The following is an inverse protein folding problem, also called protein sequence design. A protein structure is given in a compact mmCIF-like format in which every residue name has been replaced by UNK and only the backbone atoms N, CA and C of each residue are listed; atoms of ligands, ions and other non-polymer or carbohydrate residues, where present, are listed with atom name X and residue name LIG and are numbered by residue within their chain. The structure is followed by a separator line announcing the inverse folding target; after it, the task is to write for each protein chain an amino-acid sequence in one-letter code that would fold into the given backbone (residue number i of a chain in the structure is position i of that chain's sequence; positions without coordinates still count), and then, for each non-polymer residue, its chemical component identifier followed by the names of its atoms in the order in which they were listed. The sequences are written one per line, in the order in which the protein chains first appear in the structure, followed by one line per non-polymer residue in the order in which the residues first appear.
data_IF_299488255422
#
_entry.id   IF_299488255422
#
_cell.length_a   1.000
_cell.length_b   1.000
_cell.length_c   1.000
_cell.angle_alpha   90.00
_cell.angle_beta   90.00
_cell.angle_gamma   90.00
#
_symmetry.space_group_name_H-M   'P 1'
#
loop_
_entity.id
_entity.type
_entity.pdbx_description
1 polymer ?
#
# COMPACT_ATOMS: atom_id res chain seq x y z
N UNK A 1 -20.57 -8.24 -20.95
CA UNK A 1 -19.88 -9.59 -21.10
C UNK A 1 -19.51 -10.42 -19.80
N UNK A 2 -19.88 -11.65 -19.37
CA UNK A 2 -19.31 -11.80 -17.91
C UNK A 2 -18.40 -11.64 -17.78
N UNK A 3 -17.63 -11.20 -16.08
CA UNK A 3 -16.58 -10.61 -15.09
C UNK A 3 -16.14 -11.66 -15.70
N UNK A 4 -14.38 -11.84 -16.31
CA UNK A 4 -13.59 -13.10 -15.92
C UNK A 4 -12.95 -13.55 -14.16
N UNK A 5 -13.80 -12.71 -13.63
CA UNK A 5 -13.03 -13.01 -12.21
C UNK A 5 -14.55 -12.76 -11.19
N UNK A 6 -15.14 -13.55 -10.24
CA UNK A 6 -16.39 -12.93 -9.36
C UNK A 6 -16.15 -12.33 -7.89
N UNK A 7 -16.50 -11.08 -8.04
CA UNK A 7 -15.76 -10.24 -6.85
C UNK A 7 -17.01 -10.68 -5.46
N UNK A 8 -16.75 -11.19 -4.17
CA UNK A 8 -17.09 -11.73 -2.90
C UNK A 8 -16.61 -10.62 -2.34
N UNK A 9 -17.84 -10.01 -1.56
CA UNK A 9 -17.67 -8.94 -0.04
C UNK A 9 -18.69 -9.45 0.53
N UNK A 10 -18.01 -9.90 2.31
CA UNK A 10 -18.10 -10.00 3.20
C UNK A 10 -18.08 -8.89 4.03
N UNK A 11 -19.01 -9.03 4.71
CA UNK A 11 -18.68 -7.79 6.34
C UNK A 11 -19.41 -8.98 7.86
N UNK A 12 -18.17 -8.59 8.16
CA UNK A 12 -18.66 -8.96 9.78
C UNK A 12 -19.51 -8.07 10.60
N UNK A 13 -20.66 -8.12 11.22
CA UNK A 13 -21.57 -7.41 11.75
C UNK A 13 -21.41 -7.12 13.13
N UNK A 14 -20.41 -8.49 13.43
CA UNK A 14 -20.19 -8.47 14.94
C UNK A 14 -18.96 -8.17 15.91
N UNK A 15 -18.16 -8.24 14.67
CA UNK A 15 -16.47 -7.80 15.17
C UNK A 15 -15.75 -6.39 14.79
N UNK A 16 -16.02 -5.90 15.91
CA UNK A 16 -15.47 -4.45 15.99
C UNK A 16 -13.77 -4.63 15.45
N UNK A 17 -13.18 -2.84 15.57
CA UNK A 17 -12.24 -3.14 15.33
C UNK A 17 -11.58 -3.71 16.27
N UNK A 18 -11.54 -5.34 16.76
CA UNK A 18 -10.91 -5.75 17.80
C UNK A 18 -9.69 -6.72 17.41
N UNK A 19 -8.28 -6.70 17.92
CA UNK A 19 -7.21 -7.55 17.05
C UNK A 19 -7.34 -8.81 18.08
N UNK A 20 -8.23 -9.19 18.69
CA UNK A 20 -8.67 -10.64 19.56
C UNK A 20 -8.58 -11.61 18.22
N UNK A 21 -7.76 -12.46 18.32
CA UNK A 21 -7.38 -14.01 17.88
C UNK A 21 -8.79 -14.83 18.10
N UNK A 22 -9.79 -15.63 17.44
CA UNK A 22 -10.66 -16.13 18.08
C UNK A 22 -9.81 -17.44 18.96
N UNK A 23 -10.61 -18.01 20.18
CA UNK A 23 -9.81 -19.06 20.46
C UNK A 23 -9.85 -20.18 19.76
N UNK A 24 -8.61 -20.71 19.21
CA UNK A 24 -8.71 -21.83 18.45
C UNK A 24 -7.99 -23.23 19.20
N UNK A 25 -8.51 -24.10 19.95
CA UNK A 25 -8.49 -25.19 20.72
C UNK A 25 -7.15 -26.30 19.67
N UNK A 26 -6.52 -26.31 20.76
CA UNK A 26 -5.17 -26.52 20.84
C UNK A 26 -3.90 -25.87 20.60
N UNK A 27 -4.18 -24.44 19.98
CA UNK A 27 -3.44 -23.62 19.01
C UNK A 27 -3.33 -22.02 20.10
N UNK A 28 -4.46 -21.97 20.88
CA UNK A 28 -4.48 -20.60 21.87
C UNK A 28 -4.34 -20.70 23.26
N UNK A 29 -3.37 -20.08 23.61
CA UNK A 29 -3.19 -19.93 24.91
C UNK A 29 -4.50 -19.02 25.95
N UNK A 30 -5.03 -20.35 26.90
CA UNK A 30 -6.13 -19.73 27.86
C UNK A 30 -5.28 -17.90 28.44
N UNK A 31 -6.00 -16.93 28.80
CA UNK A 31 -6.38 -15.56 28.68
C UNK A 31 -5.63 -14.64 27.97
N UNK A 32 -5.01 -15.30 26.50
CA UNK A 32 -4.81 -14.54 25.49
C UNK A 32 -6.17 -14.74 24.14
N UNK A 33 -6.32 -15.99 23.98
CA UNK A 33 -7.53 -15.91 22.64
C UNK A 33 -8.92 -15.48 23.42
N UNK A 34 -9.13 -14.37 22.77
CA UNK A 34 -11.09 -14.45 23.10
C UNK A 34 -11.85 -15.90 21.94
N UNK A 35 -12.40 -16.37 23.58
CA UNK A 35 -13.46 -17.48 22.97
C UNK A 35 -14.03 -17.14 22.33
N UNK A 36 -14.52 -17.55 20.64
CA UNK A 36 -15.17 -17.37 19.69
C UNK A 36 -16.32 -16.95 20.33
N UNK A 37 -16.99 -15.89 20.11
CA UNK A 37 -18.73 -15.45 20.08
C UNK A 37 -19.02 -16.18 19.29
N UNK A 38 -20.34 -17.34 19.73
CA UNK A 38 -21.07 -17.89 18.44
C UNK A 38 -22.05 -16.90 18.06
N UNK A 39 -22.09 -15.92 18.46
CA UNK A 39 -22.58 -14.62 17.52
C UNK A 39 -21.61 -14.12 16.73
N UNK A 40 -20.61 -14.68 16.17
CA UNK A 40 -19.59 -13.79 14.65
C UNK A 40 -20.90 -13.92 13.64
N UNK A 41 -21.54 -12.82 12.88
CA UNK A 41 -22.13 -12.76 12.02
C UNK A 41 -21.24 -12.48 10.78
N UNK A 42 -20.86 -13.35 9.88
CA UNK A 42 -20.00 -12.56 8.77
C UNK A 42 -21.46 -12.71 7.63
N UNK A 43 -21.67 -11.93 6.96
CA UNK A 43 -22.54 -11.80 5.70
C UNK A 43 -21.94 -12.02 4.67
N UNK A 44 -22.43 -12.78 3.58
CA UNK A 44 -21.98 -12.30 2.14
C UNK A 44 -22.96 -11.36 1.66
N UNK A 45 -22.82 -10.07 1.15
CA UNK A 45 -23.23 -9.69 0.23
C UNK A 45 -23.02 -9.13 -0.90
N UNK A 46 -22.45 -9.80 -1.83
CA UNK A 46 -21.58 -9.87 -3.35
C UNK A 46 -23.26 -10.00 -4.09
N UNK A 47 -24.14 -10.55 -3.92
CA UNK A 47 -25.47 -10.21 -5.09
C UNK A 47 -26.01 -9.22 -5.24
N UNK A 48 -26.09 -8.58 -3.90
CA UNK A 48 -26.20 -7.30 -3.86
C UNK A 48 -25.80 -5.83 -3.96
N UNK A 49 -23.98 -6.18 -4.35
CA UNK A 49 -23.13 -5.43 -4.69
C UNK A 49 -23.46 -4.44 -6.15
N UNK A 50 -23.66 -3.31 -6.26
CA UNK A 50 -23.77 -2.80 -7.37
C UNK A 50 -22.56 -1.83 -8.33
N UNK A 51 -21.76 -1.52 -7.14
CA UNK A 51 -19.86 -1.12 -7.73
C UNK A 51 -19.38 -1.34 -6.60
N UNK A 52 -18.16 -1.30 -6.55
CA UNK A 52 -16.87 -1.39 -5.59
C UNK A 52 -15.62 -0.72 -6.46
N UNK A 53 -15.32 0.34 -5.75
CA UNK A 53 -13.72 1.19 -6.16
C UNK A 53 -13.11 0.70 -5.13
N UNK A 54 -11.92 0.33 -5.16
CA UNK A 54 -10.65 0.11 -4.40
C UNK A 54 -9.48 1.18 -5.01
N UNK A 55 -9.00 1.54 -3.66
CA UNK A 55 -7.34 2.04 -4.17
C UNK A 55 -6.55 2.41 -2.71
N UNK A 56 -5.60 1.61 -3.28
CA UNK A 56 -4.28 1.44 -2.49
C UNK A 56 -3.14 2.33 -3.47
N UNK A 57 -2.34 3.18 -2.74
CA UNK A 57 -1.28 3.95 -3.66
C UNK A 57 0.02 4.59 -2.38
N UNK A 58 1.14 5.10 -3.06
CA UNK A 58 2.08 5.70 -2.38
C UNK A 58 1.67 7.07 -2.98
N UNK A 59 2.00 7.96 -2.10
CA UNK A 59 2.33 9.61 -2.31
C UNK A 59 3.64 9.61 -2.67
N UNK A 60 3.78 9.78 -3.92
CA UNK A 60 5.18 9.82 -4.41
C UNK A 60 5.57 11.21 -4.33
N UNK A 61 5.10 12.23 -3.34
CA UNK A 61 5.90 13.25 -3.76
C UNK A 61 5.97 13.60 -1.79
N UNK A 62 5.67 12.69 -0.94
CA UNK A 62 5.31 12.66 0.34
C UNK A 62 6.22 11.22 0.74
N UNK A 63 6.29 10.27 -0.44
CA UNK A 63 7.34 9.28 -0.07
C UNK A 63 6.58 8.41 1.27
N UNK A 64 5.40 8.89 1.37
CA UNK A 64 4.72 7.81 2.22
C UNK A 64 3.18 6.73 1.89
N UNK A 65 3.17 5.75 2.17
CA UNK A 65 2.00 4.99 1.51
C UNK A 65 0.71 5.91 2.15
N UNK A 66 -0.17 6.15 1.68
CA UNK A 66 -1.65 6.41 2.03
C UNK A 66 -2.48 5.21 2.76
N UNK A 67 -3.66 5.32 3.28
CA UNK A 67 -4.46 4.51 3.75
C UNK A 67 -5.01 4.25 2.83
N UNK A 68 -4.89 2.77 2.52
CA UNK A 68 -6.07 2.10 1.76
C UNK A 68 -7.64 2.16 1.67
N UNK A 69 -8.68 3.22 0.88
CA UNK A 69 -9.87 2.88 0.84
C UNK A 69 -10.51 2.00 -0.05
N UNK A 70 -11.85 2.29 0.36
CA UNK A 70 -12.87 1.16 -0.81
C UNK A 70 -14.07 1.89 -0.78
N UNK A 71 -14.99 2.14 -1.53
CA UNK A 71 -16.22 2.14 -1.89
C UNK A 71 -16.69 0.82 -1.85
N UNK A 72 -18.56 0.58 -1.84
CA UNK A 72 -18.78 -0.55 -2.45
C UNK A 72 -20.44 0.23 -1.61
N UNK A 73 -20.82 -0.05 -3.12
CA UNK A 73 -22.42 0.23 -3.36
C UNK A 73 -22.90 -0.96 -3.36
N UNK A 74 -24.04 -1.03 -2.45
CA UNK A 74 -25.39 -1.35 -2.37
C UNK A 74 -25.99 -1.70 -2.60
N UNK A 75 -27.22 -2.45 -3.13
CA UNK A 75 -28.70 -2.32 -3.40
C UNK A 75 -29.67 -2.82 -2.30
N UNK A 76 -30.63 -1.73 -1.91
CA UNK A 76 -31.20 -1.85 -0.47
C UNK A 76 -32.56 -2.19 -0.68
N UNK A 77 -32.97 -3.19 -1.40
CA UNK A 77 -34.18 -3.73 -1.95
C UNK A 77 -35.52 -3.83 -0.80
N UNK A 78 -34.93 -4.29 0.30
CA UNK A 78 -35.70 -4.39 1.75
C UNK A 78 -35.61 -3.47 2.91
N UNK A 79 -35.05 -2.65 2.35
CA UNK A 79 -34.80 -1.90 3.42
C UNK A 79 -34.04 -1.71 5.10
N UNK A 80 -33.20 -3.11 4.50
CA UNK A 80 -32.42 -3.94 5.99
C UNK A 80 -31.29 -2.90 6.30
N UNK A 81 -30.47 -2.45 5.59
CA UNK A 81 -29.89 -1.30 5.58
C UNK A 81 -30.24 -0.21 6.66
N UNK A 82 -31.04 0.25 6.60
CA UNK A 82 -31.01 1.36 7.40
C UNK A 82 -31.13 1.02 9.26
N UNK A 83 -30.42 1.24 9.60
CA UNK A 83 -29.79 0.88 11.19
C UNK A 83 -31.01 1.12 12.36
N UNK A 84 -31.79 1.77 11.97
CA UNK A 84 -32.94 2.14 12.91
C UNK A 84 -34.31 0.92 12.60
N UNK A 85 -34.09 -0.04 11.50
CA UNK A 85 -35.24 -0.84 10.90
C UNK A 85 -34.92 -2.00 12.05
N UNK A 86 -35.78 -2.16 13.08
CA UNK A 86 -35.71 -3.17 14.36
C UNK A 86 -36.01 -4.39 13.52
N UNK A 87 -36.51 -4.51 12.32
CA UNK A 87 -36.87 -5.96 11.69
C UNK A 87 -35.74 -6.19 10.79
N UNK A 88 -34.83 -5.56 10.72
CA UNK A 88 -33.77 -5.68 9.45
C UNK A 88 -32.80 -7.24 10.12
N UNK A 89 -32.71 -8.09 9.33
CA UNK A 89 -31.34 -8.93 10.50
C UNK A 89 -30.27 -8.57 10.83
N UNK A 90 -30.05 -6.92 10.19
CA UNK A 90 -28.53 -6.57 10.91
C UNK A 90 -29.09 -6.07 12.06
N UNK A 91 -29.82 -5.64 12.25
CA UNK A 91 -30.15 -4.67 13.75
C UNK A 91 -29.40 -5.33 14.32
N UNK A 92 -28.85 -5.02 15.93
CA UNK A 92 -28.62 -3.46 16.10
C UNK A 92 -27.21 -3.19 15.58
N UNK A 93 -26.31 -4.02 14.51
CA UNK A 93 -24.84 -4.71 14.29
C UNK A 93 -24.39 -3.15 13.15
N UNK A 94 -25.32 -2.37 12.39
CA UNK A 94 -24.62 -1.46 11.51
C UNK A 94 -24.45 -0.30 12.18
N UNK A 95 -23.15 -0.28 12.62
CA UNK A 95 -22.39 0.90 13.13
C UNK A 95 -20.87 0.61 13.21
N UNK A 96 -19.99 2.32 12.31
CA UNK A 96 -19.03 2.05 11.83
C UNK A 96 -17.73 0.99 12.49
N UNK A 97 -16.72 1.11 11.85
CA UNK A 97 -15.56 -0.13 12.10
C UNK A 97 -16.15 -1.27 12.02
N UNK A 98 -17.23 -1.65 11.70
CA UNK A 98 -17.33 -3.13 10.99
C UNK A 98 -16.43 -3.78 9.95
N UNK A 99 -15.35 -4.81 9.86
CA UNK A 99 -14.83 -5.54 9.24
C UNK A 99 -15.37 -5.93 7.80
N UNK A 100 -14.92 -5.53 7.13
CA UNK A 100 -15.38 -6.08 5.31
C UNK A 100 -13.86 -6.50 4.76
N UNK A 101 -14.33 -7.36 4.25
CA UNK A 101 -13.38 -8.40 2.89
C UNK A 101 -13.97 -8.33 1.76
N UNK A 102 -12.73 -7.91 1.08
CA UNK A 102 -13.12 -7.88 -0.55
C UNK A 102 -12.48 -8.47 -1.34
N UNK A 103 -12.94 -9.62 -2.19
CA UNK A 103 -11.66 -11.08 -2.88
C UNK A 103 -12.67 -10.98 -4.30
N UNK A 104 -11.89 -11.73 -4.85
CA UNK A 104 -12.07 -12.15 -5.76
C UNK A 104 -11.52 -13.81 -6.43
N UNK A 105 -12.54 -14.40 -6.61
CA UNK A 105 -12.62 -15.68 -7.07
C UNK A 105 -12.21 -15.58 -8.40
N UNK A 106 -10.80 -16.45 -9.32
CA UNK A 106 -10.98 -16.53 -10.14
C UNK A 106 -10.38 -17.79 -10.61
N UNK A 107 -10.66 -18.48 -11.62
CA UNK A 107 -10.99 -20.19 -11.74
C UNK A 107 -10.40 -21.12 -10.63
N UNK A 108 -11.41 -20.57 -9.45
CA UNK A 108 -11.35 -21.37 -8.22
C UNK A 108 -10.16 -20.84 -7.15
N UNK A 109 -9.13 -20.16 -7.68
CA UNK A 109 -8.13 -18.90 -6.64
C UNK A 109 -9.03 -18.37 -5.98
N UNK A 110 -9.24 -17.82 -4.87
CA UNK A 110 -9.44 -16.60 -4.46
C UNK A 110 -8.50 -15.71 -3.80
N UNK A 111 -8.35 -14.47 -4.22
CA UNK A 111 -7.43 -13.60 -4.61
C UNK A 111 -8.11 -12.31 -3.24
N UNK A 112 -7.10 -11.82 -2.85
CA UNK A 112 -7.57 -10.82 -1.53
C UNK A 112 -7.41 -9.17 -2.21
N UNK A 113 -8.37 -8.33 -2.08
CA UNK A 113 -8.51 -7.14 -3.00
C UNK A 113 -8.06 -6.45 -2.09
N UNK A 114 -9.17 -6.00 -1.09
CA UNK A 114 -9.17 -5.81 0.06
C UNK A 114 -9.79 -5.42 1.94
N UNK A 115 -8.92 -5.34 2.56
CA UNK A 115 -9.21 -5.63 3.86
C UNK A 115 -9.74 -4.70 4.58
N UNK A 116 -10.63 -4.12 5.11
CA UNK A 116 -10.39 -2.91 6.01
C UNK A 116 -11.70 -2.64 6.97
N UNK A 117 -12.20 -1.71 7.05
CA UNK A 117 -13.46 -1.22 8.18
C UNK A 117 -14.41 -0.14 7.51
N UNK A 118 -15.67 -0.70 7.88
CA UNK A 118 -16.78 0.47 7.12
C UNK A 118 -16.71 1.85 8.01
N UNK A 119 -15.99 2.80 8.00
CA UNK A 119 -16.22 4.44 8.22
C UNK A 119 -17.33 5.14 8.02
N UNK A 120 -18.29 5.13 7.64
CA UNK A 120 -19.15 5.73 7.12
C UNK A 120 -20.58 4.46 6.11
N UNK A 121 -21.64 4.82 6.65
CA UNK A 121 -22.40 4.40 5.60
C UNK A 121 -23.71 5.59 5.19
N UNK A 122 -23.25 5.55 3.66
CA UNK A 122 -24.33 6.48 2.83
C UNK A 122 -25.44 6.32 2.39
N UNK A 123 -26.80 6.67 3.00
CA UNK A 123 -27.90 6.21 2.74
C UNK A 123 -28.21 7.09 1.35
N UNK A 124 -29.14 6.60 0.52
CA UNK A 124 -29.91 7.14 -0.76
C UNK A 124 -31.29 6.45 -0.83
N UNK A 125 -32.08 6.92 -0.65
CA UNK A 125 -33.93 6.44 -1.07
C UNK A 125 -34.62 7.04 -1.68
N UNK A 126 -34.23 7.32 -2.90
CA UNK A 126 -34.48 7.82 -3.88
C UNK A 126 -36.69 8.54 -3.93
N UNK A 127 -37.32 9.42 -4.09
CA UNK A 127 -38.18 9.41 -3.62
C UNK A 127 -39.48 8.41 -4.55
N UNK A 128 -38.98 8.55 -5.51
CA UNK A 128 -40.00 7.82 -6.72
C UNK A 128 -39.13 6.21 -7.12
N UNK A 129 -38.13 6.03 -6.58
CA UNK A 129 -37.77 4.24 -6.72
C UNK A 129 -37.64 3.58 -5.35
N UNK A 130 -38.32 2.23 -5.88
CA UNK A 130 -38.70 1.47 -4.81
C UNK A 130 -37.32 0.98 -4.38
N UNK A 131 -36.18 0.91 -4.48
CA UNK A 131 -34.90 0.50 -4.56
C UNK A 131 -33.64 1.64 -4.06
N UNK A 132 -33.25 1.63 -2.81
CA UNK A 132 -32.51 2.46 -2.12
C UNK A 132 -31.30 1.86 -2.43
N UNK A 133 -30.23 1.96 -2.07
CA UNK A 133 -28.77 2.02 -1.54
C UNK A 133 -27.95 2.58 -0.72
N UNK A 134 -26.82 1.80 -0.30
CA UNK A 134 -26.15 2.61 0.68
C UNK A 134 -24.73 2.08 0.22
N UNK A 135 -23.86 3.16 0.38
CA UNK A 135 -22.70 3.81 -0.04
C UNK A 135 -21.74 3.23 0.83
N UNK A 136 -20.87 2.12 1.52
CA UNK A 136 -20.18 1.50 2.41
C UNK A 136 -18.57 2.58 1.78
N UNK A 137 -18.38 3.51 2.99
CA UNK A 137 -17.07 4.05 2.48
C UNK A 137 -16.23 3.43 3.96
N UNK A 138 -14.93 2.95 2.94
CA UNK A 138 -13.94 2.08 4.25
C UNK A 138 -12.67 2.71 3.91
N UNK A 139 -12.08 2.29 4.97
CA UNK A 139 -10.58 2.37 4.92
C UNK A 139 -10.18 1.48 5.68
N UNK A 140 -8.74 1.20 5.11
CA UNK A 140 -8.12 -0.10 5.78
C UNK A 140 -7.68 0.51 7.54
N UNK A 141 -6.73 -0.25 8.14
CA UNK A 141 -6.24 -0.54 8.91
C UNK A 141 -5.13 0.61 9.21
N UNK A 142 -4.86 1.79 8.38
CA UNK A 142 -3.85 2.76 8.90
C UNK A 142 -4.91 4.14 9.43
N UNK A 143 -5.90 3.79 9.47
CA UNK A 143 -7.26 4.00 10.60
C UNK A 143 -7.42 3.87 12.04
N UNK A 144 -7.07 2.77 11.74
CA UNK A 144 -7.02 2.21 13.68
C UNK A 144 -5.45 2.79 13.91
N UNK A 145 -4.25 2.44 13.77
CA UNK A 145 -2.87 3.08 13.79
C UNK A 145 -2.80 4.71 13.85
N UNK A 146 -3.52 5.46 13.19
CA UNK A 146 -3.23 6.74 13.14
C UNK A 146 -4.24 7.06 14.68
N UNK A 147 -5.50 6.40 14.93
CA UNK A 147 -6.43 7.16 16.50
C UNK A 147 -5.36 6.16 17.28
N UNK A 148 -4.56 5.03 17.08
CA UNK A 148 -3.85 5.09 18.27
C UNK A 148 -2.74 5.61 18.89
N UNK A 149 -2.43 5.70 20.61
CA UNK A 149 -1.45 6.93 20.88
C UNK A 149 -0.31 6.12 21.59
N UNK A 150 0.87 6.25 21.64
CA UNK A 150 1.71 5.53 22.28
C UNK A 150 2.81 6.71 22.21
N UNK A 151 3.29 6.92 23.49
CA UNK A 151 3.97 7.51 24.80
C UNK A 151 5.45 6.75 25.24
N UNK A 152 5.59 6.01 25.20
CA UNK A 152 6.80 4.97 25.28
C UNK A 152 6.45 3.45 24.34
N UNK A 153 7.37 3.45 23.85
CA UNK A 153 7.35 2.01 22.98
C UNK A 153 7.96 1.05 24.11
N UNK A 154 7.22 0.20 24.45
CA UNK A 154 7.62 -1.03 25.29
C UNK A 154 8.45 -2.07 24.67
N UNK A 155 10.00 -1.69 25.72
CA UNK A 155 10.73 -2.31 24.96
C UNK A 155 11.42 -2.29 23.34
N UNK A 156 11.74 -0.90 23.66
CA UNK A 156 12.58 -0.20 22.26
C UNK A 156 13.74 0.20 23.47
N UNK A 157 14.99 0.07 22.40
CA UNK A 157 16.27 0.11 22.82
C UNK A 157 17.42 0.86 22.01
N UNK A 158 17.99 1.77 22.49
CA UNK A 158 19.20 1.98 20.95
C UNK A 158 19.54 0.39 20.40
N UNK A 159 19.76 0.89 18.95
CA UNK A 159 20.73 -0.07 18.69
C UNK A 159 19.98 -0.88 18.10
N UNK A 160 18.73 -1.37 17.69
CA UNK A 160 17.74 -1.88 17.27
C UNK A 160 17.43 -1.61 15.93
N UNK A 161 17.18 -2.32 14.99
CA UNK A 161 16.70 -1.94 13.60
C UNK A 161 15.94 -1.03 13.83
N UNK A 162 15.14 -0.56 12.33
CA UNK A 162 13.77 -0.07 12.23
C UNK A 162 12.38 -0.75 12.24
N UNK A 163 13.00 -1.40 11.63
CA UNK A 163 11.40 -2.90 11.27
C UNK A 163 11.22 -3.45 12.70
N UNK A 164 11.75 -3.69 13.70
CA UNK A 164 12.30 -4.02 15.33
C UNK A 164 11.92 -2.94 15.76
N UNK A 165 11.86 -1.66 15.54
CA UNK A 165 11.00 -0.55 16.70
C UNK A 165 9.72 -0.66 15.60
N UNK A 166 9.46 -0.63 14.62
CA UNK A 166 8.03 -0.73 14.02
C UNK A 166 7.32 -2.05 14.88
N UNK A 167 7.45 -3.29 14.82
CA UNK A 167 7.00 -4.22 15.52
C UNK A 167 6.99 -3.90 17.20
N UNK A 168 7.78 -3.30 17.79
CA UNK A 168 7.53 -3.01 19.35
C UNK A 168 6.30 -1.89 19.20
N UNK A 169 6.29 -0.72 18.56
CA UNK A 169 5.42 -0.18 18.08
C UNK A 169 3.88 -0.80 17.93
N UNK A 170 3.76 -1.93 16.84
CA UNK A 170 2.21 -2.63 16.95
C UNK A 170 2.28 -3.33 18.15
N UNK A 171 3.15 -3.93 18.66
CA UNK A 171 2.97 -4.67 20.63
C UNK A 171 2.14 -3.72 20.89
N UNK A 172 2.70 -2.56 21.10
CA UNK A 172 2.35 -1.64 22.32
C UNK A 172 0.83 -0.90 22.40
N UNK A 173 0.41 -1.09 20.75
CA UNK A 173 -1.31 -1.12 20.20
C UNK A 173 -1.87 -2.01 20.47
N UNK A 174 -1.36 -3.38 20.68
CA UNK A 174 -1.91 -4.70 20.49
C UNK A 174 -1.96 -5.23 19.61
N UNK A 175 -1.42 -4.84 18.27
CA UNK A 175 -1.27 -5.52 16.99
C UNK A 175 -1.09 -6.94 17.31
N UNK A 176 -1.57 -8.03 16.63
CA UNK A 176 -1.21 -8.97 16.55
C UNK A 176 -0.57 -9.17 15.68
N UNK A 177 0.87 -10.45 16.35
CA UNK A 177 1.89 -10.82 15.29
C UNK A 177 1.67 -12.00 14.25
N UNK A 178 0.29 -12.28 14.35
CA UNK A 178 -0.48 -12.91 13.11
C UNK A 178 -0.70 -12.27 12.09
N UNK A 179 -0.96 -10.97 12.19
CA UNK A 179 -1.36 -10.01 10.57
C UNK A 179 -0.45 -9.48 11.07
N UNK A 180 1.13 -9.41 10.76
CA UNK A 180 2.06 -8.91 10.43
C UNK A 180 3.16 -9.31 9.39
N UNK A 181 3.86 -8.89 8.45
CA UNK A 181 5.09 -8.90 8.17
C UNK A 181 5.97 -8.12 8.32
N UNK A 182 7.27 -7.92 9.07
CA UNK A 182 7.97 -7.06 9.24
C UNK A 182 9.64 -7.19 9.16
N UNK A 183 10.44 -7.04 8.42
CA UNK A 183 11.26 -7.11 8.10
C UNK A 183 12.18 -6.52 9.42
N UNK A 184 13.28 -6.68 9.67
CA UNK A 184 14.49 -6.14 10.78
C UNK A 184 14.24 -4.79 10.38
N UNK A 185 15.12 -4.25 9.07
CA UNK A 185 15.31 -3.03 8.56
C UNK A 185 17.18 -2.85 8.84
N UNK A 186 17.71 -2.08 8.31
CA UNK A 186 18.73 -1.69 8.27
C UNK A 186 19.86 -0.84 8.67
N UNK A 187 19.22 0.15 9.37
CA UNK A 187 19.46 1.59 9.74
C UNK A 187 18.88 1.29 11.77
N UNK A 188 19.67 1.45 12.50
CA UNK A 188 20.13 1.45 13.62
C UNK A 188 19.47 2.56 14.63
N UNK A 189 18.36 2.52 15.24
CA UNK A 189 17.73 3.27 16.27
C UNK A 189 18.11 3.89 17.02
N UNK A 190 18.07 5.28 17.59
CA UNK A 190 18.37 5.71 18.86
C UNK A 190 17.50 5.32 19.57
N UNK A 191 17.38 5.28 21.14
CA UNK A 191 16.51 5.13 22.48
C UNK A 191 15.33 5.79 21.72
N UNK A 192 14.05 5.74 22.41
CA UNK A 192 12.57 5.98 21.87
C UNK A 192 12.64 7.18 22.74
N UNK A 193 12.04 8.32 21.95
CA UNK A 193 12.12 9.45 22.94
C UNK A 193 11.11 10.04 23.82
N UNK A 194 10.14 8.95 24.33
CA UNK A 194 9.15 8.57 25.00
C UNK A 194 7.94 9.67 25.18
N UNK A 195 7.73 10.33 23.95
CA UNK A 195 7.08 12.04 23.83
C UNK A 195 5.45 10.69 23.35
N UNK A 196 4.54 11.13 23.51
CA UNK A 196 3.36 11.30 23.00
C UNK A 196 2.78 11.64 21.55
N UNK A 197 2.34 10.17 20.75
CA UNK A 197 2.34 10.89 18.99
C UNK A 197 1.44 9.91 18.79
N UNK A 198 0.80 9.88 17.69
CA UNK A 198 0.40 8.92 17.30
C UNK A 198 1.29 7.43 16.70
N UNK A 199 0.63 6.27 16.76
CA UNK A 199 1.54 5.59 16.56
C UNK A 199 1.81 5.32 15.14
N UNK A 200 0.99 5.62 13.81
CA UNK A 200 1.51 5.85 12.93
C UNK A 200 2.34 6.77 12.19
N UNK A 201 2.58 8.12 13.02
CA UNK A 201 3.64 8.90 13.04
C UNK A 201 4.97 8.62 13.02
N UNK A 202 4.64 7.23 14.25
CA UNK A 202 6.36 6.56 14.96
C UNK A 202 6.68 5.77 13.80
N UNK A 203 5.81 5.46 12.81
CA UNK A 203 5.50 3.66 12.33
C UNK A 203 6.34 4.57 11.05
N UNK A 204 5.84 5.76 10.73
CA UNK A 204 6.10 6.80 9.32
C UNK A 204 7.24 7.13 9.76
N UNK A 205 7.76 7.88 11.11
CA UNK A 205 9.10 7.82 11.29
C UNK A 205 10.78 7.20 11.49
N UNK A 206 10.03 5.84 11.63
CA UNK A 206 10.85 4.66 11.12
C UNK A 206 10.90 4.47 9.72
N UNK A 207 9.96 4.38 9.49
CA UNK A 207 10.33 3.94 7.79
C UNK A 207 10.50 4.97 6.90
N UNK A 208 10.87 6.04 7.33
CA UNK A 208 11.36 7.19 6.62
C UNK A 208 13.21 7.38 6.71
N UNK A 209 13.03 7.19 7.89
CA UNK A 209 14.41 6.93 8.63
C UNK A 209 15.03 5.35 8.26
N UNK A 210 14.54 4.90 7.47
CA UNK A 210 15.10 3.16 6.67
C UNK A 210 15.08 3.43 5.50
N UNK A 211 14.32 4.56 4.58
CA UNK A 211 13.98 4.21 3.63
C UNK A 211 13.25 3.46 2.98
N UNK A 212 12.53 2.63 3.85
CA UNK A 212 11.82 1.68 3.19
C UNK A 212 10.61 1.47 3.33
N UNK A 213 9.07 0.97 3.09
CA UNK A 213 7.40 0.46 2.69
C UNK A 213 7.19 0.15 3.94
N UNK A 214 5.92 1.04 4.90
CA UNK A 214 5.14 -0.07 5.79
C UNK A 214 3.79 0.31 4.71
N UNK A 215 3.16 -0.26 4.85
CA UNK A 215 1.44 -0.58 4.30
C UNK A 215 0.72 -1.58 4.78
N UNK A 216 -0.46 -1.59 4.70
CA UNK A 216 -1.73 -2.96 4.97
C UNK A 216 -1.21 -3.36 3.58
N UNK A 217 -1.09 -5.02 3.87
CA UNK A 217 -1.28 -5.78 2.29
C UNK A 217 -3.04 -5.85 1.97
N UNK A 218 -3.38 -6.72 0.96
CA UNK A 218 -4.68 -6.79 0.22
C UNK A 218 -5.26 -7.42 1.89
N UNK A 219 -4.63 -8.46 2.23
CA UNK A 219 -5.05 -9.28 3.18
C UNK A 219 -5.41 -8.63 4.48
N UNK A 220 -5.18 -7.22 4.74
CA UNK A 220 -4.88 -6.62 6.36
C UNK A 220 -3.63 -7.24 6.77
N UNK A 221 -2.80 -7.11 6.61
CA UNK A 221 -1.33 -7.81 7.04
C UNK A 221 -0.69 -6.19 7.76
N UNK A 222 -0.26 -5.88 8.26
CA UNK A 222 0.73 -4.97 8.84
C UNK A 222 1.77 -5.13 7.91
N UNK A 223 2.89 -4.71 7.03
CA UNK A 223 3.92 -5.10 6.68
C UNK A 223 4.77 -4.14 6.15
N UNK A 224 6.23 -4.58 6.49
CA UNK A 224 7.01 -3.36 6.87
C UNK A 224 7.96 -3.95 5.67
N UNK A 225 8.79 -3.40 4.92
CA UNK A 225 9.99 -3.65 4.00
C UNK A 225 10.99 -2.89 4.65
N UNK A 226 12.20 -3.52 4.55
CA UNK A 226 13.79 -2.70 4.43
C UNK A 226 13.95 -2.13 3.17
N UNK A 227 15.13 -1.00 3.41
CA UNK A 227 15.90 -0.38 1.93
C UNK A 227 16.20 -1.35 1.06
N UNK A 228 16.52 -2.46 1.88
CA UNK A 228 17.44 -3.25 1.32
C UNK A 228 16.37 -4.14 0.05
N UNK A 229 15.21 -4.70 0.51
CA UNK A 229 14.27 -5.07 0.11
C UNK A 229 13.73 -4.39 -1.05
N UNK A 230 13.22 -2.92 -0.43
CA UNK A 230 12.87 -1.54 -1.96
C UNK A 230 13.66 -2.23 -2.86
N UNK A 231 15.15 -2.10 -2.80
CA UNK A 231 16.48 -2.04 -4.13
C UNK A 231 16.37 -3.13 -4.82
N UNK A 232 16.07 -4.15 -3.69
CA UNK A 232 16.87 -5.84 -4.76
C UNK A 232 15.27 -6.36 -5.51
N UNK A 233 14.13 -5.77 -4.93
CA UNK A 233 13.05 -6.43 -5.74
C UNK A 233 12.95 -5.94 -7.16
N UNK A 234 13.46 -5.49 -7.67
CA UNK A 234 13.54 -4.71 -8.82
C UNK A 234 14.43 -5.57 -9.47
N UNK A 235 14.97 -6.44 -8.89
CA UNK A 235 16.05 -7.44 -9.75
C UNK A 235 15.71 -9.24 -9.90
N UNK A 236 14.30 -8.63 -9.56
CA UNK A 236 13.49 -10.02 -9.81
C UNK A 236 12.44 -9.97 -11.20
N UNK A 237 12.75 -11.53 -11.51
CA UNK A 237 11.82 -11.48 -12.55
C UNK A 237 10.55 -10.25 -12.89
N UNK A 238 9.99 -9.85 -13.75
CA UNK A 238 9.37 -8.89 -13.65
C UNK A 238 8.10 -9.29 -14.73
N UNK A 239 6.85 -8.95 -14.27
CA UNK A 239 5.98 -9.23 -14.66
C UNK A 239 5.39 -8.32 -16.09
N UNK A 240 5.30 -8.53 -16.96
CA UNK A 240 6.09 -7.77 -18.76
C UNK A 240 4.71 -7.44 -19.62
N UNK A 241 4.39 -6.14 -19.73
CA UNK A 241 3.01 -5.59 -20.30
C UNK A 241 3.70 -5.04 -21.47
N UNK A 242 2.57 -4.80 -22.41
CA UNK A 242 3.13 -4.73 -24.26
C UNK A 242 2.31 -4.17 -24.69
N UNK A 243 2.29 -2.58 -25.45
CA UNK A 243 1.55 -2.69 -26.80
C UNK A 243 1.62 -3.29 -27.56
N UNK A 244 2.77 -3.64 -27.95
CA UNK A 244 3.30 -4.49 -29.38
C UNK A 244 2.24 -5.13 -30.24
N UNK A 245 2.58 -4.75 -31.45
CA UNK A 245 1.48 -5.93 -32.16
C UNK A 245 2.36 -7.37 -31.94
N UNK A 246 1.72 -8.23 -32.19
CA UNK A 246 1.94 -9.66 -32.29
C UNK A 246 2.68 -10.24 -30.70
N UNK A 247 3.29 -9.02 -29.50
CA UNK A 247 3.63 -9.74 -28.42
C UNK A 247 2.79 -10.58 -27.65
N UNK A 248 3.73 -11.08 -26.77
CA UNK A 248 3.21 -12.56 -25.88
C UNK A 248 3.07 -11.96 -24.39
N UNK A 249 3.19 -10.66 -24.06
CA UNK A 249 3.54 -9.83 -22.98
C UNK A 249 1.71 -9.52 -22.63
N UNK A 250 1.39 -9.31 -21.70
CA UNK A 250 0.53 -8.52 -21.37
C UNK A 250 -0.36 -7.23 -22.10
N UNK A 251 -1.45 -7.29 -22.68
CA UNK A 251 -1.46 -6.23 -23.26
C UNK A 251 -1.98 -4.89 -22.32
N UNK A 252 -2.53 -3.82 -22.71
CA UNK A 252 -2.62 -2.66 -21.45
C UNK A 252 -4.17 -2.27 -22.41
N UNK A 253 -5.04 -1.48 -21.73
CA UNK A 253 -6.17 -0.76 -22.17
C UNK A 253 -5.48 0.78 -21.96
N UNK A 254 -4.66 1.32 -20.95
CA UNK A 254 -4.58 2.61 -21.36
C UNK A 254 -2.82 2.89 -20.56
N UNK A 255 -2.14 3.61 -20.86
CA UNK A 255 -0.83 3.91 -19.83
C UNK A 255 -0.60 5.63 -20.33
N UNK A 256 -0.29 6.37 -19.04
CA UNK A 256 0.10 7.51 -18.70
C UNK A 256 1.49 7.78 -18.79
N UNK A 257 2.04 8.95 -19.36
CA UNK A 257 3.39 9.23 -18.73
C UNK A 257 3.23 10.63 -18.29
N UNK A 258 4.42 10.81 -17.72
CA UNK A 258 5.00 12.74 -17.01
C UNK A 258 6.40 12.49 -16.86
N UNK A 259 6.91 13.60 -17.52
CA UNK A 259 7.69 14.44 -17.74
C UNK A 259 7.43 15.59 -16.93
N UNK A 260 7.92 15.93 -15.58
CA UNK A 260 7.50 16.75 -14.71
C UNK A 260 8.69 17.03 -13.89
N UNK A 261 8.79 17.93 -13.07
CA UNK A 261 9.93 18.55 -11.78
C UNK A 261 9.23 17.75 -10.21
N UNK A 262 8.20 17.12 -10.59
CA UNK A 262 7.41 17.07 -8.62
C UNK A 262 8.19 16.13 -8.15
N UNK A 263 8.96 15.36 -8.77
CA UNK A 263 10.20 14.34 -7.82
C UNK A 263 11.64 15.38 -7.92
N UNK A 264 11.95 16.09 -8.75
CA UNK A 264 13.01 16.91 -8.01
C UNK A 264 13.76 16.95 -6.84
N UNK A 265 14.45 16.45 -6.36
CA UNK A 265 14.99 16.89 -5.18
C UNK A 265 16.80 17.05 -5.35
N UNK A 266 17.09 18.43 -5.31
CA UNK A 266 18.68 19.13 -5.71
C UNK A 266 19.22 19.83 -4.52
N UNK A 267 18.50 19.47 -3.66
CA UNK A 267 19.27 19.86 -1.57
C UNK A 267 18.36 18.89 -0.78
N UNK A 268 18.77 18.45 0.23
CA UNK A 268 18.35 17.79 1.17
C UNK A 268 18.91 17.75 2.58
N UNK A 269 17.98 18.27 3.10
CA UNK A 269 18.62 18.60 4.95
C UNK A 269 18.15 17.58 5.77
N UNK A 270 19.07 16.59 6.50
CA UNK A 270 18.74 15.72 7.41
C UNK A 270 19.06 16.00 8.31
N UNK A 271 17.97 15.79 9.80
CA UNK A 271 18.41 16.43 11.16
C UNK A 271 18.04 15.04 11.90
N UNK A 272 18.56 14.53 12.33
CA UNK A 272 18.61 13.54 13.16
C UNK A 272 18.17 13.74 14.60
N UNK A 273 17.33 13.47 15.55
CA UNK A 273 17.10 13.77 16.72
C UNK A 273 17.68 14.00 17.92
N UNK A 274 18.69 15.17 18.26
CA UNK A 274 19.21 15.94 19.04
C UNK A 274 20.74 15.62 18.50
N UNK A 275 20.93 15.70 16.73
CA UNK A 275 22.08 15.58 16.26
C UNK A 275 21.96 17.17 15.29
N UNK A 276 23.24 17.28 14.36
CA UNK A 276 23.38 18.46 13.61
C UNK A 276 22.34 18.09 12.19
N UNK A 277 21.66 19.38 11.66
CA UNK A 277 21.64 19.02 10.18
C UNK A 277 22.50 18.87 9.39
N UNK A 278 22.47 18.36 8.56
CA UNK A 278 23.16 17.23 7.34
C UNK A 278 22.46 17.78 6.10
N UNK A 279 23.05 18.40 5.58
CA UNK A 279 22.95 19.08 4.03
C UNK A 279 23.71 18.33 2.86
N UNK A 280 22.85 18.07 1.65
CA UNK A 280 23.85 17.46 0.55
C UNK A 280 22.80 18.41 -0.47
N UNK A 281 23.64 18.76 -1.51
CA UNK A 281 22.89 19.42 -2.74
C UNK A 281 24.19 19.54 -3.97
N UNK A 282 23.12 19.60 -5.25
CA UNK A 282 23.90 19.71 -6.54
C UNK A 282 23.65 20.63 -6.90
N UNK A 283 25.00 21.42 -7.35
CA UNK A 283 24.87 23.01 -8.20
C UNK A 283 24.26 22.94 -9.32
N UNK A 284 25.05 21.95 -10.19
CA UNK A 284 24.59 21.81 -11.94
C UNK A 284 23.21 21.38 -11.73
N UNK A 285 22.23 20.73 -10.83
CA UNK A 285 21.28 20.53 -10.97
C UNK A 285 19.87 21.56 -10.53
N UNK A 286 20.70 22.12 -9.58
CA UNK A 286 19.80 23.60 -9.17
C UNK A 286 20.10 25.05 -9.94
N UNK A 287 21.06 24.75 -10.89
CA UNK A 287 21.26 25.82 -12.00
C UNK A 287 20.67 25.36 -13.41
N UNK A 288 20.33 24.12 -13.06
CA UNK A 288 19.40 23.43 -14.71
C UNK A 288 17.62 23.87 -14.39
N UNK A 289 17.42 23.25 -12.91
CA UNK A 289 15.86 23.16 -12.47
C UNK A 289 15.24 24.13 -11.49
N UNK A 290 16.62 25.10 -11.24
CA UNK A 290 16.29 25.69 -9.61
C UNK A 290 16.70 24.55 -8.84
N UNK A 291 16.28 25.88 -7.33
CA UNK A 291 16.49 24.92 -5.90
C UNK A 291 14.84 23.94 -6.02
N UNK A 292 15.23 22.90 -5.43
CA UNK A 292 13.55 21.81 -5.10
C UNK A 292 14.44 21.59 -3.75
N UNK A 293 14.43 21.55 -2.92
CA UNK A 293 14.64 21.82 -1.19
C UNK A 293 13.89 20.64 -0.67
N UNK A 294 14.12 19.32 0.56
CA UNK A 294 13.46 18.80 0.49
C UNK A 294 14.25 18.64 2.61
N UNK A 295 13.52 18.70 3.73
CA UNK A 295 13.83 18.79 5.08
C UNK A 295 13.06 17.82 5.54
N UNK A 296 13.83 16.70 6.48
CA UNK A 296 13.53 15.69 6.83
C UNK A 296 13.89 15.96 8.62
N UNK A 297 13.26 16.22 9.37
CA UNK A 297 13.62 16.60 10.86
C UNK A 297 13.44 15.50 11.98
N UNK A 298 14.17 15.21 12.92
CA UNK A 298 13.26 14.34 13.90
C UNK A 298 13.52 13.17 13.33
N UNK A 299 14.54 12.48 12.82
CA UNK A 299 14.89 11.21 12.61
C UNK A 299 15.83 10.54 13.52
N UNK A 300 15.19 9.02 13.42
CA UNK A 300 15.54 8.21 14.70
C UNK A 300 16.96 7.52 14.40
N UNK A 301 17.43 8.01 13.20
CA UNK A 301 19.25 7.11 12.88
C UNK A 301 20.13 7.46 14.03
N UNK A 302 21.31 6.28 14.30
CA UNK A 302 22.23 6.99 15.85
C UNK A 302 22.93 7.88 15.20
N UNK A 303 23.49 8.39 14.19
CA UNK A 303 24.27 8.98 13.95
C UNK A 303 24.12 10.01 12.85
N UNK A 304 24.93 11.12 12.84
CA UNK A 304 25.04 12.15 11.72
C UNK A 304 25.38 11.99 10.70
N UNK A 305 26.39 11.09 10.63
CA UNK A 305 26.74 10.63 9.36
C UNK A 305 25.93 9.35 8.64
N UNK A 306 25.12 8.73 9.25
CA UNK A 306 23.67 8.23 8.95
C UNK A 306 22.91 9.50 7.99
N UNK A 307 22.81 10.40 8.90
CA UNK A 307 21.65 11.12 8.19
C UNK A 307 22.64 12.07 6.96
N UNK A 308 23.89 12.76 6.93
CA UNK A 308 24.54 13.09 5.95
C UNK A 308 24.19 12.41 4.79
N UNK A 309 24.62 10.35 4.85
CA UNK A 309 24.07 9.41 3.99
C UNK A 309 23.07 9.74 3.25
N UNK A 310 21.92 9.63 4.26
CA UNK A 310 20.25 10.11 3.66
C UNK A 310 20.06 11.07 2.82
N UNK A 311 21.09 12.22 3.09
CA UNK A 311 20.75 13.36 2.47
C UNK A 311 21.03 13.35 1.02
N UNK A 312 22.18 12.27 1.21
CA UNK A 312 23.32 12.69 0.10
C UNK A 312 21.99 11.44 -1.04
N UNK A 313 22.00 10.74 -0.47
CA UNK A 313 21.19 9.55 -1.71
C UNK A 313 19.75 10.18 -1.93
N UNK A 314 19.14 11.20 -1.22
CA UNK A 314 17.79 12.25 -1.78
C UNK A 314 18.44 12.82 -3.15
N UNK A 315 19.48 13.61 -3.18
CA UNK A 315 20.07 14.07 -4.40
C UNK A 315 20.71 13.50 -5.08
N UNK A 316 20.89 12.22 -4.62
CA UNK A 316 21.71 11.41 -6.03
C UNK A 316 20.56 10.89 -6.57
N UNK A 317 19.70 10.61 -6.20
CA UNK A 317 18.63 9.77 -7.04
C UNK A 317 17.32 10.68 -7.46
N UNK A 318 17.64 11.94 -7.13
CA UNK A 318 16.00 12.54 -7.58
C UNK A 318 16.71 13.65 -8.24
N UNK A 319 17.89 14.20 -8.52
CA UNK A 319 18.74 15.80 -9.03
C UNK A 319 18.37 15.97 -10.54
N UNK A 320 17.68 14.55 -11.00
CA UNK A 320 17.02 15.33 -12.68
C UNK A 320 15.89 14.51 -13.19
N UNK A 321 15.49 15.36 -14.00
CA UNK A 321 14.12 14.55 -14.68
C UNK A 321 13.86 13.72 -15.26
N UNK A 322 13.09 12.35 -15.61
CA UNK A 322 13.05 11.24 -16.41
C UNK A 322 11.84 11.14 -16.91
N UNK A 323 11.65 10.62 -18.27
CA UNK A 323 10.30 10.75 -18.39
C UNK A 323 9.49 9.23 -17.72
N UNK A 324 8.64 9.18 -16.66
CA UNK A 324 8.12 8.44 -15.85
C UNK A 324 6.72 7.58 -16.47
N UNK A 325 6.43 6.73 -16.72
CA UNK A 325 5.26 5.79 -16.44
C UNK A 325 4.50 6.20 -15.03
N UNK A 326 3.77 7.09 -15.13
CA UNK A 326 2.60 6.86 -13.85
C UNK A 326 1.49 5.77 -13.91
N UNK A 327 1.13 4.95 -14.56
CA UNK A 327 0.36 3.97 -14.31
C UNK A 327 -0.01 3.39 -15.97
N UNK A 328 -0.38 2.40 -15.97
CA UNK A 328 -1.24 1.64 -16.96
C UNK A 328 -2.79 1.04 -16.20
N UNK A 329 -3.41 0.88 -17.40
CA UNK A 329 -4.82 0.45 -17.14
C UNK A 329 -5.27 -0.64 -17.84
N UNK A 330 -5.80 -1.86 -17.14
CA UNK A 330 -5.93 -2.86 -17.55
C UNK A 330 -7.99 -2.95 -17.32
N UNK A 331 -8.39 -3.62 -18.57
CA UNK A 331 -9.62 -3.67 -18.65
C UNK A 331 -9.79 -5.22 -18.78
N UNK A 332 -10.23 -5.97 -17.47
CA UNK A 332 -9.92 -7.48 -17.20
C UNK A 332 -11.28 -8.37 -18.07
N UNK A 333 -12.10 -7.66 -18.92
CA UNK A 333 -13.58 -7.86 -19.35
C UNK A 333 -13.05 -8.21 -20.76
N UNK A 334 -12.03 -6.91 -21.26
CA UNK A 334 -11.13 -7.62 -22.76
C UNK A 334 -10.45 -8.43 -22.52
N UNK A 335 -9.15 -8.15 -21.23
CA UNK A 335 -8.35 -9.28 -21.11
C UNK A 335 -8.74 -10.74 -21.05
N UNK A 336 -10.46 -10.79 -20.69
CA UNK A 336 -11.12 -11.87 -20.25
C UNK A 336 -10.54 -13.21 -19.48
N UNK A 337 -9.23 -14.42 -20.17
CA UNK A 337 -8.71 -15.11 -19.05
C UNK A 337 -7.06 -15.36 -19.24
N UNK A 338 -6.30 -15.79 -18.19
CA UNK A 338 -5.45 -16.07 -18.76
C UNK A 338 -4.46 -14.64 -17.65
N UNK A 339 -3.02 -14.56 -18.15
CA UNK A 339 -2.32 -14.26 -17.48
C UNK A 339 -2.31 -12.82 -16.97
N UNK A 340 -2.92 -12.04 -17.74
CA UNK A 340 -3.53 -10.85 -17.45
C UNK A 340 -4.04 -10.24 -16.58
N UNK A 341 -5.37 -11.15 -16.07
CA UNK A 341 -6.27 -11.41 -14.79
C UNK A 341 -5.91 -11.67 -13.76
N UNK A 342 -4.87 -12.35 -14.06
CA UNK A 342 -3.88 -13.24 -12.80
C UNK A 342 -3.13 -12.20 -12.35
N UNK A 343 -2.32 -11.36 -13.20
CA UNK A 343 -1.24 -9.96 -12.61
C UNK A 343 -2.44 -9.08 -11.99
N UNK A 344 -3.31 -8.66 -12.50
CA UNK A 344 -4.14 -7.39 -11.87
C UNK A 344 -5.04 -8.29 -10.84
N UNK A 345 -4.79 -8.89 -10.51
CA UNK A 345 -5.26 -9.63 -9.00
C UNK A 345 -3.96 -10.05 -8.21
N UNK A 346 -3.05 -10.53 -8.73
CA UNK A 346 -1.90 -10.79 -7.57
C UNK A 346 -1.14 -9.54 -7.54
N UNK A 347 -0.53 -8.97 -8.37
CA UNK A 347 0.55 -7.55 -8.06
C UNK A 347 0.37 -6.59 -6.58
N UNK A 348 1.38 -7.12 -6.36
CA UNK A 348 1.32 -5.98 -4.63
C UNK A 348 2.64 -5.02 -5.27
N UNK A 349 2.79 -4.04 -3.63
CA UNK A 349 4.02 -3.07 -4.23
C UNK A 349 5.18 -3.56 -3.86
N UNK A 350 5.87 -2.81 -4.62
CA UNK A 350 6.92 -3.13 -5.15
C UNK A 350 7.55 -4.68 -6.12
N UNK A 351 6.58 -4.96 -6.42
CA UNK A 351 6.70 -5.97 -7.59
C UNK A 351 7.29 -5.41 -8.63
N UNK A 352 8.32 -6.06 -9.16
CA UNK A 352 8.80 -5.78 -11.01
C UNK A 352 8.00 -5.71 -12.01
N UNK A 353 7.79 -4.74 -12.67
CA UNK A 353 6.86 -4.51 -13.98
C UNK A 353 7.86 -4.37 -14.78
N UNK A 354 7.81 -4.82 -16.34
CA UNK A 354 8.52 -4.14 -17.45
C UNK A 354 7.50 -3.86 -18.36
N UNK A 355 7.25 -2.83 -18.47
CA UNK A 355 6.49 -1.75 -19.82
C UNK A 355 6.80 -1.52 -20.97
N UNK A 356 6.25 -2.15 -21.59
CA UNK A 356 7.20 -1.70 -23.39
C UNK A 356 5.74 -0.85 -23.81
N UNK A 357 6.19 0.05 -24.24
CA UNK A 357 4.97 1.01 -25.16
C UNK A 357 5.77 1.46 -26.61
N UNK A 358 5.64 1.40 -27.81
CA UNK A 358 5.52 1.30 -28.89
C UNK A 358 4.39 2.53 -29.55
N UNK A 359 5.34 3.62 -29.57
CA UNK A 359 4.27 4.74 -30.29
C UNK A 359 4.05 4.89 -31.69
N UNK A 360 3.06 5.89 -32.23
CA UNK A 360 2.37 5.99 -33.08
C UNK A 360 3.12 5.97 -34.28
N UNK A 361 4.80 6.48 -34.22
CA UNK A 361 6.06 6.88 -35.24
C UNK A 361 7.00 5.29 -35.11
N UNK A 362 6.54 4.56 -33.81
CA UNK A 362 7.43 3.41 -34.18
C UNK A 362 8.66 3.15 -33.18
N UNK A 363 8.71 4.47 -32.60
CA UNK A 363 9.42 4.42 -31.36
C UNK A 363 9.02 3.80 -29.93
N UNK A 364 10.03 2.95 -29.64
CA UNK A 364 9.59 1.78 -28.21
C UNK A 364 10.26 2.09 -27.02
N UNK A 365 9.71 2.61 -26.11
CA UNK A 365 10.10 3.14 -25.05
C UNK A 365 9.97 1.27 -24.08
N UNK A 366 10.81 0.98 -23.50
CA UNK A 366 10.98 0.23 -22.10
C UNK A 366 11.56 0.53 -21.12
N UNK A 367 10.69 0.08 -20.05
CA UNK A 367 10.90 0.78 -18.56
C UNK A 367 11.10 -0.68 -17.54
N UNK A 368 11.47 -0.33 -16.75
CA UNK A 368 11.28 -1.65 -15.26
C UNK A 368 10.89 -0.48 -14.34
N UNK A 369 9.98 -0.86 -13.56
CA UNK A 369 9.49 -0.38 -13.02
C UNK A 369 8.76 -1.47 -11.68
N UNK A 370 8.63 -0.63 -10.41
CA UNK A 370 7.83 -1.47 -9.52
C UNK A 370 6.08 -1.01 -9.63
N UNK A 371 5.75 -1.55 -8.89
CA UNK A 371 3.86 -1.32 -8.77
C UNK A 371 3.77 -0.64 -7.18
N UNK A 372 3.39 0.29 -7.28
CA UNK A 372 3.25 1.39 -6.33
C UNK A 372 2.07 2.22 -5.25
N UNK A 373 1.28 1.37 -6.20
CA UNK A 373 -0.31 1.50 -6.30
C UNK A 373 -1.13 0.68 -7.14
N UNK A 374 -2.37 0.44 -6.52
CA UNK A 374 -3.57 -0.58 -7.35
C UNK A 374 -5.10 0.10 -6.87
N UNK A 375 -5.39 0.20 -7.57
CA UNK A 375 -7.15 0.93 -7.70
C UNK A 375 -8.17 -0.17 -8.73
N UNK A 376 -9.18 -0.74 -7.78
CA UNK A 376 -9.74 -1.60 -9.06
C UNK A 376 -11.62 -0.59 -9.07
N UNK A 377 -11.92 -0.71 -9.93
CA UNK A 377 -13.29 -0.32 -10.44
C UNK A 377 -14.48 -1.05 -10.97
N UNK A 378 -14.86 -1.48 -10.35
CA UNK A 378 -15.63 -3.48 -10.87
C UNK A 378 -17.57 -2.83 -10.24
N UNK A 379 -17.96 -2.96 -11.75
CA UNK A 379 -19.28 -3.19 -12.09
C UNK A 379 -19.30 -4.29 -12.49
N UNK A 380 -21.19 -4.74 -12.48
CA UNK A 380 -21.56 -5.86 -13.05
C UNK A 380 -21.31 -6.49 -14.39
N UNK A 381 -20.13 -5.01 -14.91
CA UNK A 381 -20.02 -5.72 -16.59
C UNK A 381 -19.05 -5.37 -16.67
N UNK A 382 -18.21 -4.41 -16.12
CA UNK A 382 -17.02 -3.80 -16.48
C UNK A 382 -16.13 -4.65 -14.52
N UNK A 383 -14.78 -4.48 -15.47
CA UNK A 383 -13.68 -4.30 -14.10
C UNK A 383 -12.31 -3.91 -15.00
N UNK A 384 -12.19 -2.41 -14.27
CA UNK A 384 -10.80 -2.03 -14.45
C UNK A 384 -9.82 -2.14 -13.34
N UNK A 385 -8.27 -2.19 -13.84
CA UNK A 385 -7.51 -2.33 -12.44
C UNK A 385 -6.59 -1.31 -13.06
N UNK A 386 -6.08 -0.42 -12.22
CA UNK A 386 -5.32 0.53 -12.52
C UNK A 386 -3.79 0.34 -11.60
N UNK A 387 -3.05 0.29 -12.06
CA UNK A 387 -1.32 0.08 -11.58
C UNK A 387 -0.73 1.64 -11.45
N UNK A 388 -0.39 1.65 -10.51
CA UNK A 388 0.47 3.07 -10.50
C UNK A 388 1.80 2.00 -10.82
N UNK A 389 2.58 2.91 -10.99
CA UNK A 389 4.21 2.89 -11.17
C UNK A 389 5.56 3.91 -10.63
N UNK A 390 6.33 3.37 -10.25
CA UNK A 390 7.51 4.22 -10.10
C UNK A 390 8.97 3.35 -10.37
N UNK A 391 9.97 4.26 -10.92
CA UNK A 391 11.43 3.67 -11.44
C UNK A 391 11.96 3.93 -9.69
N UNK A 392 12.86 2.82 -10.37
CA UNK A 392 13.36 2.35 -8.99
C UNK A 392 14.12 3.62 -8.78
N UNK A 393 14.85 4.20 -7.47
CA UNK A 393 15.10 5.46 -7.23
C UNK A 393 16.80 5.13 -7.15
N UNK A 394 17.34 3.96 -7.13
CA UNK A 394 18.83 3.82 -6.93
C UNK A 394 18.79 2.51 -8.33
N UNK A 395 20.11 2.73 -8.86
CA UNK A 395 21.06 1.71 -9.66
C UNK A 395 21.91 1.43 -8.83
N UNK A 396 21.61 0.97 -7.35
CA UNK A 396 22.12 -0.51 -6.64
C UNK A 396 22.86 -1.08 -6.84
N UNK A 397 24.59 -1.01 -6.76
CA UNK A 397 25.01 -2.52 -7.48
C UNK A 397 24.60 -3.38 -6.71
N UNK A 398 24.06 -4.79 -7.42
CA UNK A 398 23.52 -5.95 -7.02
C UNK A 398 24.35 -7.02 -7.45
N UNK A 399 25.71 -7.56 -7.15
CA UNK A 399 26.33 -8.46 -7.03
C UNK A 399 25.68 -9.57 -8.08
N UNK A 400 26.14 -9.95 -9.30
CA UNK A 400 26.40 -10.67 -10.23
C UNK A 400 24.35 -10.49 -10.96
N UNK A 401 24.22 -9.36 -10.67
CA UNK A 401 23.14 -8.63 -11.80
C UNK A 401 23.26 -8.25 -12.85
N UNK A 402 22.87 -8.22 -14.58
CA UNK A 402 23.20 -8.01 -15.15
C UNK A 402 22.49 -6.59 -15.63
N UNK A 403 21.82 -6.03 -14.51
CA UNK A 403 21.16 -4.58 -14.66
C UNK A 403 21.63 -3.82 -13.80
N UNK A 404 22.31 -3.94 -12.90
CA UNK A 404 22.53 -3.41 -11.03
C UNK A 404 23.90 -3.92 -10.88
N UNK A 405 24.59 -4.72 -11.42
CA UNK A 405 26.29 -4.97 -11.20
C UNK A 405 27.49 -4.39 -12.21
N UNK A 406 26.89 -3.65 -12.23
CA UNK A 406 28.12 -2.88 -13.82
C UNK A 406 29.08 -2.14 -13.24
N UNK A 407 30.07 -2.68 -12.84
CA UNK A 407 31.03 -1.64 -12.33
C UNK A 407 31.46 -0.97 -13.34
N UNK A 408 31.42 0.28 -12.58
CA UNK A 408 31.49 1.89 -13.08
C UNK A 408 30.67 2.35 -13.66
N UNK A 409 29.38 1.71 -13.52
CA UNK A 409 27.97 2.29 -14.10
C UNK A 409 26.81 2.17 -12.70
N UNK A 410 27.06 1.29 -12.30
CA UNK A 410 26.36 1.29 -10.81
C UNK A 410 26.71 1.42 -9.61
N UNK A 411 26.06 2.48 -8.60
CA UNK A 411 26.38 2.77 -7.58
C UNK A 411 26.45 1.99 -6.55
N UNK A 412 27.51 1.52 -5.59
CA UNK A 412 27.12 1.03 -4.26
C UNK A 412 26.36 1.46 -2.90
N UNK A 413 25.14 0.66 -2.95
CA UNK A 413 23.73 0.81 -2.56
C UNK A 413 24.85 0.84 -0.88
N UNK A 414 24.87 1.88 0.44
CA UNK A 414 25.04 2.32 1.51
C UNK A 414 24.34 1.15 2.23
#
# INVERSE_FOLDING_TARGET
MALPATPIVKINLTGGASFGSPFILDTSQLDFGILADPSTVIIDVSSQVAKIDTRKERNLFQDKYQSGTATVRITDENGWWNPQSVTSPYYPNLVPLRSIIIEADYAGTVYPIFKGYITEYLYTYPKDQEIGYVDLICSDAFRLVFNSNVTTVTGAVAGEGTGTRVGKILDTIGWPSSSRSIMTGNTLCQADSGTTRSALQAIETATFTEQGGFYFDKAGNAVFKSRTFVYQSAATTPTVFSNATGSTAIPYAGITFALDDKTIVNQATVTRTGGTPQVASDAASIAKFFLHSITANDMIMQTDTEAKDLASNFVASRKETTLRIDSITLDLVTLGYGAGVTAALDLDYFDPMQITNVNVAGTTIVKTLQCQGIAHSITPNTWRTTLTTQENVLDGFILDSTLYGILDTSVLAY
#
